data_IF_013033174103
#
_entry.id   IF_013033174103
#
_cell.length_a   1.000
_cell.length_b   1.000
_cell.length_c   1.000
_cell.angle_alpha   90.00
_cell.angle_beta   90.00
_cell.angle_gamma   90.00
#
_symmetry.space_group_name_H-M   'P 1'
#
loop_
_entity.id
_entity.type
_entity.pdbx_description
1 polymer ?
#
# COMPACT_ATOMS: atom_id res chain seq x y z
N UNK A 1 0.02 10.17 23.27
CA UNK A 1 -0.95 9.98 22.30
C UNK A 1 -0.60 9.27 21.19
N UNK A 2 -0.65 7.76 21.01
CA UNK A 2 -0.23 6.48 19.92
C UNK A 2 -1.49 7.65 18.55
N UNK A 3 -0.43 7.80 17.65
CA UNK A 3 -1.84 8.31 16.20
C UNK A 3 -2.28 6.83 15.91
N UNK A 4 -3.56 7.36 15.70
CA UNK A 4 -4.51 6.31 14.91
C UNK A 4 -4.11 5.12 13.68
N UNK A 5 -3.57 4.30 13.85
CA UNK A 5 -2.64 3.70 12.79
C UNK A 5 -3.70 4.32 11.60
N UNK A 6 -5.04 3.88 11.26
CA UNK A 6 -5.66 4.35 10.30
C UNK A 6 -5.48 5.45 9.49
N UNK A 7 -5.50 6.83 10.66
CA UNK A 7 -5.45 7.72 10.22
C UNK A 7 -3.79 8.11 9.54
N UNK A 8 -3.04 8.04 10.07
CA UNK A 8 -1.28 7.58 9.50
C UNK A 8 -1.63 7.30 7.57
N UNK A 9 -1.77 6.39 7.94
CA UNK A 9 -2.61 6.21 6.55
C UNK A 9 -3.06 7.17 4.81
N UNK A 10 -4.22 7.66 6.04
CA UNK A 10 -5.31 8.51 5.32
C UNK A 10 -4.22 10.34 5.25
N UNK A 11 -3.25 10.39 5.90
CA UNK A 11 -2.40 11.72 6.45
C UNK A 11 -1.45 11.16 5.46
N UNK A 12 -0.78 9.91 5.32
CA UNK A 12 0.21 9.76 4.33
C UNK A 12 -0.08 10.10 2.99
N UNK A 13 -1.53 9.58 2.57
CA UNK A 13 -1.93 9.22 1.51
C UNK A 13 -2.23 10.71 0.75
N UNK A 14 -3.01 11.47 1.55
CA UNK A 14 -3.05 12.67 1.26
C UNK A 14 -2.16 13.67 0.57
N UNK A 15 -1.35 13.03 1.54
CA UNK A 15 0.53 13.96 1.82
C UNK A 15 0.84 13.43 0.13
N UNK A 16 1.21 12.36 0.09
CA UNK A 16 1.38 11.87 -1.02
C UNK A 16 1.40 11.89 -2.46
N UNK A 17 0.00 11.41 -2.61
CA UNK A 17 -0.58 11.19 -3.74
C UNK A 17 -1.69 12.33 -4.45
N UNK A 18 -1.95 13.42 -3.51
CA UNK A 18 -2.72 14.13 -3.90
C UNK A 18 -2.42 15.43 -4.56
N UNK A 19 -1.02 15.88 -4.32
CA UNK A 19 -0.54 16.68 -4.89
C UNK A 19 -0.17 16.96 -6.53
N UNK A 20 -0.81 17.90 -7.18
CA UNK A 20 -0.62 18.01 -8.61
C UNK A 20 -1.39 17.28 -10.08
N UNK A 21 -2.40 16.65 -8.94
CA UNK A 21 -3.43 15.44 -9.39
C UNK A 21 -4.68 16.40 -9.46
N UNK A 22 -5.02 16.56 -10.76
CA UNK A 22 -6.36 17.19 -11.29
C UNK A 22 -7.34 16.03 -11.36
N UNK A 23 -7.07 14.91 -11.58
CA UNK A 23 -8.21 13.57 -12.13
C UNK A 23 -8.20 12.24 -11.41
N UNK A 24 -8.81 11.88 -10.66
CA UNK A 24 -8.83 10.35 -10.03
C UNK A 24 -8.17 8.95 -10.91
N UNK A 25 -7.79 8.93 -11.78
CA UNK A 25 -6.61 8.20 -12.49
C UNK A 25 -5.25 8.47 -12.10
N UNK A 26 -5.19 9.49 -12.22
CA UNK A 26 -4.09 10.15 -11.90
C UNK A 26 -3.36 10.03 -10.47
N UNK A 27 -4.24 10.21 -9.37
CA UNK A 27 -4.13 9.38 -8.09
C UNK A 27 -4.14 8.02 -8.11
N UNK A 28 -4.64 7.59 -8.69
CA UNK A 28 -4.81 5.74 -9.36
C UNK A 28 -3.20 5.45 -9.46
N UNK A 29 -2.52 6.11 -10.64
CA UNK A 29 -1.66 6.07 -11.53
C UNK A 29 -0.40 6.28 -9.82
N UNK A 30 0.05 7.67 -9.21
CA UNK A 30 0.38 7.52 -7.93
C UNK A 30 0.83 6.96 -6.81
N UNK A 31 -0.34 5.98 -6.74
CA UNK A 31 -0.50 5.00 -5.66
C UNK A 31 0.22 3.90 -6.09
N UNK A 32 -0.38 3.56 -7.44
CA UNK A 32 0.71 1.99 -8.19
C UNK A 32 1.99 2.66 -8.95
N UNK A 33 2.53 3.44 -8.99
CA UNK A 33 3.69 4.03 -8.74
C UNK A 33 4.84 4.26 -7.84
N UNK A 34 3.79 4.43 -6.73
CA UNK A 34 4.78 4.16 -5.26
C UNK A 34 5.03 2.84 -4.89
N UNK A 35 3.97 2.20 -4.98
CA UNK A 35 4.23 0.59 -4.69
C UNK A 35 4.81 -0.15 -5.24
N UNK A 36 5.06 0.36 -6.38
CA UNK A 36 5.96 -1.08 -7.55
C UNK A 36 7.82 0.01 -7.15
N UNK A 37 7.32 1.41 -6.65
CA UNK A 37 9.05 1.51 -6.41
C UNK A 37 9.20 1.71 -4.88
N UNK A 38 8.47 1.59 -4.15
CA UNK A 38 8.70 1.27 -2.96
C UNK A 38 8.50 -0.48 -1.62
N UNK A 39 7.78 -1.06 -2.49
CA UNK A 39 7.46 -2.65 -2.29
C UNK A 39 8.30 -3.23 -3.12
N UNK A 40 8.78 -4.33 -2.45
CA UNK A 40 9.82 -5.48 -3.64
C UNK A 40 9.00 -6.80 -3.39
N UNK A 41 9.13 -7.33 -4.57
CA UNK A 41 8.01 -8.71 -4.73
C UNK A 41 8.85 -9.82 -3.70
N UNK A 42 8.24 -10.61 -3.06
CA UNK A 42 8.55 -11.48 -2.40
C UNK A 42 7.58 -13.16 -2.69
N UNK A 43 8.21 -14.03 -2.88
CA UNK A 43 7.35 -15.09 -3.52
C UNK A 43 6.87 -15.76 -2.38
N UNK A 44 5.67 -15.64 -2.61
CA UNK A 44 5.01 -16.53 -1.40
C UNK A 44 5.49 -17.63 -0.45
N UNK A 45 5.85 -17.90 0.66
CA UNK A 45 6.72 -19.06 1.34
C UNK A 45 5.38 -19.55 1.80
N UNK A 46 5.42 -21.08 2.62
CA UNK A 46 4.19 -21.22 3.53
C UNK A 46 4.51 -20.85 4.74
N UNK A 47 5.29 -20.38 4.88
CA UNK A 47 6.11 -19.29 6.03
C UNK A 47 4.93 -17.66 6.15
N UNK A 48 4.08 -17.25 4.97
CA UNK A 48 4.11 -16.41 4.79
C UNK A 48 2.94 -15.63 5.74
N UNK A 49 3.49 -15.04 7.06
CA UNK A 49 3.14 -13.98 8.05
C UNK A 49 2.37 -12.99 6.26
N UNK A 50 1.10 -13.38 6.57
CA UNK A 50 -0.15 -12.42 6.28
C UNK A 50 0.22 -10.86 6.90
N UNK A 51 0.86 -10.21 6.31
CA UNK A 51 0.98 -8.36 6.69
C UNK A 51 -0.07 -8.04 6.45
N UNK A 52 -1.17 -7.78 6.82
CA UNK A 52 -2.28 -6.47 6.73
C UNK A 52 -1.67 -5.52 6.18
N UNK A 53 -2.56 -4.36 5.72
CA UNK A 53 -2.05 -3.17 5.25
C UNK A 53 -1.41 -2.22 5.83
N UNK A 54 -1.63 -2.38 7.04
CA UNK A 54 -0.77 -1.75 8.37
C UNK A 54 0.56 -2.26 8.70
N UNK A 55 0.44 -3.12 8.95
CA UNK A 55 1.77 -4.12 9.29
C UNK A 55 2.98 -3.69 8.29
N UNK A 56 2.52 -3.98 6.44
CA UNK A 56 3.00 -3.54 5.17
C UNK A 56 3.11 -1.81 5.49
N UNK A 57 2.64 -1.03 5.36
CA UNK A 57 2.64 0.59 5.56
C UNK A 57 3.69 0.83 6.87
N UNK A 58 3.70 0.39 8.02
CA UNK A 58 4.25 0.54 9.05
C UNK A 58 5.57 0.25 8.79
N UNK A 59 5.84 -1.05 8.29
CA UNK A 59 6.80 -1.67 7.68
C UNK A 59 7.87 -0.40 6.96
N UNK A 60 7.17 -0.06 5.81
CA UNK A 60 7.51 0.94 4.95
C UNK A 60 8.37 1.99 5.15
N UNK A 61 7.60 2.40 6.26
CA UNK A 61 7.51 3.88 7.16
C UNK A 61 8.98 4.04 7.83
N UNK A 62 10.09 2.45 8.21
CA UNK A 62 10.79 2.77 9.18
C UNK A 62 12.65 2.53 8.15
N UNK A 63 12.79 3.36 8.20
CA UNK A 63 13.70 3.22 7.43
C UNK A 63 15.43 2.01 7.98
N UNK A 64 15.19 1.44 9.18
CA UNK A 64 15.57 0.42 9.62
C UNK A 64 15.38 -0.73 8.80
N UNK A 65 14.27 -1.14 8.04
CA UNK A 65 13.98 -2.09 7.92
C UNK A 65 13.48 -2.33 6.13
N UNK A 66 14.74 -2.16 5.36
CA UNK A 66 15.02 -2.23 4.08
C UNK A 66 14.86 -3.41 3.71
N UNK A 67 14.64 -4.53 4.01
CA UNK A 67 14.63 -5.79 4.08
C UNK A 67 13.29 -6.20 4.22
N UNK A 68 12.14 -5.74 5.13
CA UNK A 68 11.12 -6.08 5.17
C UNK A 68 9.96 -5.61 4.52
N UNK A 69 10.21 -4.67 3.48
CA UNK A 69 9.42 -3.94 2.35
C UNK A 69 8.81 -5.00 1.19
N UNK A 70 9.21 -6.55 1.79
CA UNK A 70 8.92 -7.62 0.85
C UNK A 70 7.69 -8.17 1.21
N UNK A 71 6.71 -7.95 -0.29
CA UNK A 71 5.33 -8.85 0.03
C UNK A 71 5.17 -9.41 -1.16
N UNK A 72 4.06 -10.38 -0.92
CA UNK A 72 3.01 -11.01 -1.99
C UNK A 72 2.03 -10.23 -3.09
N UNK A 73 1.48 -11.00 -3.57
CA UNK A 73 0.46 -10.32 -4.78
C UNK A 73 -0.90 -9.83 -3.42
N UNK A 74 -0.66 -10.37 -2.50
CA UNK A 74 -1.94 -9.53 -1.43
C UNK A 74 -1.93 -8.78 -0.79
N UNK A 75 -0.31 -8.35 -0.52
CA UNK A 75 -0.17 -7.39 -0.30
C UNK A 75 0.50 -6.34 -0.62
N UNK A 76 0.86 -6.02 -2.03
CA UNK A 76 0.63 -5.26 -2.82
C UNK A 76 -0.95 -4.76 -3.15
N UNK A 77 -2.15 -5.61 -3.36
CA UNK A 77 -3.15 -5.76 -3.73
C UNK A 77 -3.64 -4.99 -2.19
N UNK A 78 -3.77 -5.39 -0.88
CA UNK A 78 -4.19 -4.69 0.33
C UNK A 78 -3.69 -3.33 0.45
N UNK A 79 -2.46 -3.12 0.32
CA UNK A 79 -1.95 -1.63 0.57
C UNK A 79 -2.19 -0.55 -0.51
N UNK A 80 -2.55 -1.06 -1.71
CA UNK A 80 -2.97 -0.12 -3.01
C UNK A 80 -4.34 0.15 -2.52
N UNK A 81 -5.23 -1.21 -1.89
CA UNK A 81 -6.89 -0.80 -1.74
C UNK A 81 -6.53 0.12 -0.69
N UNK A 82 -5.95 0.26 0.53
CA UNK A 82 -6.07 0.77 1.63
C UNK A 82 -5.48 2.37 1.21
N UNK A 83 -4.87 2.50 0.39
CA UNK A 83 -4.46 3.94 0.04
C UNK A 83 -5.53 4.09 -0.96
N UNK A 84 -5.98 3.63 -1.74
CA UNK A 84 -7.21 4.33 -2.73
C UNK A 84 -8.55 4.56 -2.12
N UNK A 85 -8.56 3.81 -0.68
CA UNK A 85 -9.68 4.25 0.01
C UNK A 85 -9.89 5.22 0.93
N UNK A 86 -8.08 5.63 1.42
CA UNK A 86 -7.80 6.59 2.13
C UNK A 86 -8.48 8.18 1.48
N UNK A 87 -8.30 8.13 0.13
CA UNK A 87 -8.26 9.09 -0.85
C UNK A 87 -9.64 9.06 -1.64
N UNK A 88 -10.87 8.74 -0.41
CA UNK A 88 -12.24 8.35 -1.05
C UNK A 88 -12.75 7.55 -2.68
N UNK A 89 -11.91 7.06 -2.87
CA UNK A 89 -11.96 6.29 -4.19
C UNK A 89 -12.30 4.73 -4.03
N UNK A 90 -13.39 3.92 -4.25
CA UNK A 90 -13.94 2.57 -4.17
C UNK A 90 -13.34 1.94 -4.47
N UNK A 91 -12.29 0.73 -4.04
CA UNK A 91 -11.30 -0.39 -4.34
C UNK A 91 -12.04 -1.82 -3.95
N UNK A 92 -12.08 -2.28 -4.37
CA UNK A 92 -12.30 -3.72 -3.98
C UNK A 92 -11.13 -4.72 -4.37
N UNK A 93 -10.38 -6.08 -3.55
CA UNK A 93 -10.04 -6.94 -4.22
C UNK A 93 -10.40 -7.99 -5.11
N UNK A 94 -10.07 -8.39 -5.93
CA UNK A 94 -10.05 -9.37 -7.05
C UNK A 94 -8.95 -10.50 -7.03
N UNK A 95 -9.48 -11.62 -7.22
CA UNK A 95 -8.66 -12.63 -7.29
C UNK A 95 -8.98 -13.23 -8.11
N UNK A 96 -8.17 -13.97 -8.81
CA UNK A 96 -8.29 -15.16 -10.07
C UNK A 96 -6.56 -15.73 -10.42
N UNK A 97 -6.23 -16.50 -10.96
CA UNK A 97 -5.41 -17.42 -12.04
C UNK A 97 -5.42 -16.30 -12.80
N UNK A 98 -3.68 -15.92 -13.11
CA UNK A 98 -3.05 -15.16 -14.03
C UNK A 98 -1.85 -15.93 -14.80
N UNK A 99 -1.63 -16.41 -15.94
CA UNK A 99 -0.71 -17.03 -17.02
C UNK A 99 0.07 -16.44 -17.17
#
# INVERSE_FOLDING_TARGET
MKSNPTQAIIDFAEAEFTYGCQYRYEVVSAVFKWIIENLRWRSPSNDSAHFDALGIFSDTLEPSHFNRYRTDCKGFSRLSIAFLRALGIPARFVSGTTF
#
